data_IF_583506927149
#
_entry.id   IF_583506927149
#
_cell.length_a   1.000
_cell.length_b   1.000
_cell.length_c   1.000
_cell.angle_alpha   90.00
_cell.angle_beta   90.00
_cell.angle_gamma   90.00
#
_symmetry.space_group_name_H-M   'P 1'
#
loop_
_entity.id
_entity.type
_entity.pdbx_description
1 polymer ?
#
# COMPACT_ATOMS: atom_id res chain seq x y z
N UNK A 1 -21.67 10.51 23.12
CA UNK A 1 -20.72 11.08 22.01
C UNK A 1 -19.94 9.64 21.71
N UNK A 2 -20.10 9.09 20.22
CA UNK A 2 -19.00 8.74 19.46
C UNK A 2 -17.29 8.92 19.77
N UNK A 3 -16.77 8.56 20.21
CA UNK A 3 -15.19 8.42 19.68
C UNK A 3 -15.00 7.98 18.41
N UNK A 4 -14.25 9.24 17.52
CA UNK A 4 -14.04 9.38 16.70
C UNK A 4 -12.76 8.13 16.75
N UNK A 5 -12.62 7.31 15.98
CA UNK A 5 -12.00 5.76 15.69
C UNK A 5 -10.75 6.21 14.74
N UNK A 6 -10.03 7.37 14.81
CA UNK A 6 -9.01 7.74 14.25
C UNK A 6 -9.45 7.66 12.39
N UNK A 7 -10.36 7.91 12.29
CA UNK A 7 -10.81 7.71 10.65
C UNK A 7 -11.11 9.09 9.83
N UNK A 8 -10.85 9.24 8.76
CA UNK A 8 -11.65 10.24 8.05
C UNK A 8 -13.07 10.13 7.98
N UNK A 9 -13.87 11.23 8.07
CA UNK A 9 -15.08 10.97 7.89
C UNK A 9 -15.80 10.78 6.74
N UNK A 10 -16.77 10.22 6.32
CA UNK A 10 -17.63 10.11 5.07
C UNK A 10 -17.55 11.68 3.97
N UNK A 11 -17.80 12.72 5.10
CA UNK A 11 -17.52 13.98 4.50
C UNK A 11 -16.20 14.20 3.77
N UNK A 12 -15.17 13.62 4.38
CA UNK A 12 -14.12 14.12 3.68
C UNK A 12 -13.91 13.30 2.81
N UNK A 13 -14.16 11.57 2.85
CA UNK A 13 -13.85 10.84 1.87
C UNK A 13 -14.76 11.24 0.57
N UNK A 14 -15.61 11.77 0.90
CA UNK A 14 -16.74 12.07 -0.33
C UNK A 14 -16.15 13.46 -0.84
N UNK A 15 -15.86 14.58 -0.32
CA UNK A 15 -15.14 15.64 -0.95
C UNK A 15 -13.66 15.37 -1.46
N UNK A 16 -12.90 14.40 -0.93
CA UNK A 16 -11.69 14.12 -1.60
C UNK A 16 -12.01 13.25 -3.02
N UNK A 17 -13.17 12.73 -3.17
CA UNK A 17 -13.16 11.53 -4.28
C UNK A 17 -14.17 12.80 -5.44
N UNK A 18 -14.67 13.55 -4.94
CA UNK A 18 -15.09 15.31 -5.68
C UNK A 18 -13.61 15.92 -6.52
N UNK A 19 -12.67 16.09 -5.38
CA UNK A 19 -11.58 17.14 -5.58
C UNK A 19 -10.12 16.41 -6.81
N UNK A 20 -10.14 15.24 -6.12
CA UNK A 20 -9.04 14.21 -7.02
C UNK A 20 -9.39 14.32 -8.29
N UNK A 21 -10.16 13.98 -9.16
CA UNK A 21 -10.20 14.23 -10.62
C UNK A 21 -10.01 15.67 -11.01
N UNK A 22 -9.93 16.73 -10.70
CA UNK A 22 -9.68 18.29 -10.84
C UNK A 22 -8.89 18.54 -10.25
N UNK A 23 -7.78 17.73 -9.57
CA UNK A 23 -6.59 18.60 -8.92
C UNK A 23 -5.67 18.93 -9.38
N UNK A 24 -5.33 20.34 -9.40
CA UNK A 24 -4.27 20.47 -10.70
C UNK A 24 -5.00 21.52 -11.95
N UNK A 25 -6.23 21.61 -11.68
CA UNK A 25 -7.22 22.54 -12.91
C UNK A 25 -6.79 23.75 -12.74
N UNK A 26 -6.48 24.07 -13.97
CA UNK A 26 -5.81 25.62 -13.88
C UNK A 26 -4.63 25.34 -14.19
N UNK A 27 -3.64 24.37 -13.77
CA UNK A 27 -2.17 24.23 -14.10
C UNK A 27 -1.83 24.47 -15.49
N UNK A 28 -0.52 25.60 -15.88
CA UNK A 28 -0.47 25.39 -17.28
C UNK A 28 0.87 24.03 -17.42
N UNK A 29 1.39 23.86 -16.80
CA UNK A 29 3.01 22.90 -16.31
C UNK A 29 2.76 21.05 -16.39
N UNK A 30 1.18 20.82 -16.38
CA UNK A 30 0.97 19.86 -16.08
C UNK A 30 -0.50 18.69 -15.92
N UNK A 31 -0.66 18.17 -16.32
CA UNK A 31 -2.06 17.60 -16.80
C UNK A 31 -3.02 17.56 -15.65
N UNK A 32 -4.11 18.11 -15.23
CA UNK A 32 -5.23 17.88 -13.97
C UNK A 32 -5.42 16.61 -13.94
N UNK A 33 -5.86 16.30 -12.88
CA UNK A 33 -6.44 15.12 -12.44
C UNK A 33 -5.55 13.68 -11.71
N UNK A 34 -6.08 12.85 -10.93
CA UNK A 34 -5.40 11.76 -10.35
C UNK A 34 -5.89 10.27 -10.97
N UNK A 35 -4.85 10.03 -11.70
CA UNK A 35 -5.13 8.51 -12.53
C UNK A 35 -5.46 7.29 -11.52
N UNK A 36 -4.87 7.51 -10.10
CA UNK A 36 -5.02 5.97 -9.08
C UNK A 36 -5.07 6.76 -7.99
N UNK A 37 -5.61 5.96 -6.58
CA UNK A 37 -5.80 5.78 -5.30
C UNK A 37 -5.83 4.36 -5.06
N UNK A 38 -4.81 4.05 -4.22
CA UNK A 38 -4.38 2.97 -2.86
C UNK A 38 -5.15 3.68 -1.75
N UNK A 39 -6.17 3.12 -1.29
CA UNK A 39 -6.76 2.85 -0.04
C UNK A 39 -6.10 1.71 0.66
N UNK A 40 -5.22 2.41 1.68
CA UNK A 40 -4.55 1.62 2.56
C UNK A 40 -4.09 2.58 4.05
N UNK A 41 -3.59 2.15 5.31
CA UNK A 41 -3.33 3.11 5.99
C UNK A 41 -2.39 1.84 7.12
N UNK A 42 -2.02 2.51 8.35
CA UNK A 42 -1.35 1.53 9.75
C UNK A 42 -3.32 1.03 10.14
N UNK A 43 -4.15 0.97 10.17
CA UNK A 43 -5.06 0.31 10.29
C UNK A 43 -5.80 -0.73 8.88
N UNK A 44 -7.19 -1.05 9.57
CA UNK A 44 -7.87 -1.51 8.75
C UNK A 44 -9.03 -0.58 7.62
N UNK A 45 -8.88 -0.18 6.58
CA UNK A 45 -9.23 0.34 5.74
C UNK A 45 -11.05 0.20 5.74
N UNK A 46 -11.17 -0.92 5.88
CA UNK A 46 -12.77 -1.83 5.39
C UNK A 46 -13.59 -1.52 6.88
N UNK A 47 -12.96 -1.20 8.15
CA UNK A 47 -13.73 -0.83 9.23
C UNK A 47 -14.37 0.50 8.83
N UNK A 48 -13.90 1.56 7.87
CA UNK A 48 -14.93 2.98 8.08
C UNK A 48 -16.08 2.53 7.17
N UNK A 49 -17.09 2.67 7.34
CA UNK A 49 -18.66 2.25 6.86
C UNK A 49 -18.36 3.14 5.66
N UNK A 50 -17.23 3.88 5.32
CA UNK A 50 -17.50 4.84 4.34
C UNK A 50 -16.76 4.07 3.07
N UNK A 51 -15.71 3.18 3.29
CA UNK A 51 -14.84 3.11 2.52
C UNK A 51 -15.35 2.36 1.09
N UNK A 52 -16.83 1.78 1.15
CA UNK A 52 -17.72 1.21 -0.44
C UNK A 52 -17.78 2.37 -1.41
N UNK A 53 -18.27 3.21 -0.27
CA UNK A 53 -18.96 4.52 -1.15
C UNK A 53 -18.04 5.24 -1.66
N UNK A 54 -16.86 5.33 -1.02
CA UNK A 54 -15.72 6.07 -1.45
C UNK A 54 -14.64 5.76 -3.26
N UNK A 55 -14.46 4.40 -2.62
CA UNK A 55 -14.25 2.98 -3.90
C UNK A 55 -15.09 3.75 -4.98
N UNK A 56 -16.80 3.57 -5.12
CA UNK A 56 -17.56 3.55 -5.95
C UNK A 56 -17.35 5.03 -6.57
N UNK A 57 -17.50 5.92 -5.84
CA UNK A 57 -17.17 7.48 -5.92
C UNK A 57 -15.81 7.72 -6.63
N UNK A 58 -14.24 7.17 -6.44
CA UNK A 58 -13.32 7.33 -7.52
C UNK A 58 -13.82 6.51 -8.93
N UNK A 59 -14.25 5.52 -8.59
CA UNK A 59 -14.34 4.41 -10.03
C UNK A 59 -15.57 5.60 -11.01
N UNK A 60 -15.99 5.94 -10.12
CA UNK A 60 -17.24 6.79 -11.08
C UNK A 60 -16.78 7.85 -11.84
N UNK A 61 -15.32 8.86 -11.36
CA UNK A 61 -14.90 9.78 -11.72
C UNK A 61 -13.35 9.03 -12.50
N UNK A 62 -13.68 8.18 -13.02
CA UNK A 62 -12.79 7.35 -13.73
C UNK A 62 -11.34 7.43 -13.31
N UNK A 63 -11.09 7.42 -11.64
CA UNK A 63 -10.31 6.76 -11.18
C UNK A 63 -9.92 5.10 -11.06
N UNK A 64 -8.23 4.69 -10.99
CA UNK A 64 -8.28 3.12 -10.93
C UNK A 64 -8.40 3.07 -9.11
N UNK A 65 -8.88 2.51 -8.40
CA UNK A 65 -8.48 1.90 -7.29
C UNK A 65 -8.04 0.78 -7.05
N UNK A 66 -6.91 0.42 -5.91
CA UNK A 66 -6.49 -0.31 -5.40
C UNK A 66 -7.05 -0.37 -3.91
N UNK A 67 -6.74 -0.92 -3.40
CA UNK A 67 -6.68 -1.21 -1.70
C UNK A 67 -5.92 -2.09 -1.16
N UNK A 68 -5.50 -2.26 -0.28
CA UNK A 68 -4.47 -3.08 0.44
C UNK A 68 -5.43 -3.04 2.03
N UNK A 69 -5.78 -4.36 2.51
CA UNK A 69 -6.37 -4.95 3.43
C UNK A 69 -6.51 -6.47 4.24
N UNK A 70 -6.65 -6.12 5.57
CA UNK A 70 -6.31 -7.20 6.31
C UNK A 70 -7.40 -8.47 5.78
N UNK A 71 -8.07 -8.39 5.29
CA UNK A 71 -9.47 -9.27 4.20
C UNK A 71 -10.65 -9.84 5.63
N UNK A 72 -10.37 -8.93 7.02
CA UNK A 72 -11.59 -9.45 7.91
C UNK A 72 -13.19 -8.98 7.57
N UNK A 73 -13.13 -8.08 6.11
CA UNK A 73 -14.59 -6.75 5.97
C UNK A 73 -14.71 -6.98 4.77
N UNK A 74 -14.13 -8.41 3.51
CA UNK A 74 -14.09 -8.37 2.75
C UNK A 74 -15.35 -8.70 1.49
N UNK A 75 -16.24 -9.35 2.51
CA UNK A 75 -17.98 -9.74 2.24
C UNK A 75 -19.07 -8.64 1.95
N UNK A 76 -18.61 -7.43 2.80
CA UNK A 76 -19.21 -6.58 3.49
C UNK A 76 -19.30 -5.11 2.42
N UNK A 77 -18.19 -5.66 1.36
CA UNK A 77 -17.30 -4.74 0.88
C UNK A 77 -17.48 -5.34 -0.73
N UNK A 78 -18.26 -6.26 -1.26
CA UNK A 78 -17.47 -7.54 -2.35
C UNK A 78 -17.95 -6.36 -3.39
N UNK A 79 -19.22 -5.94 -3.43
CA UNK A 79 -19.43 -5.17 -4.99
C UNK A 79 -18.27 -3.83 -5.21
N UNK A 80 -17.83 -3.26 -4.19
CA UNK A 80 -16.91 -2.03 -4.26
C UNK A 80 -15.57 -2.51 -5.05
N UNK A 81 -15.44 -3.72 -4.11
CA UNK A 81 -13.56 -4.08 -4.15
C UNK A 81 -13.51 -4.89 -5.02
N UNK A 82 -14.87 -5.44 -5.91
CA UNK A 82 -15.05 -6.10 -7.38
C UNK A 82 -14.58 -5.23 -8.16
N UNK A 83 -14.89 -3.92 -8.61
CA UNK A 83 -14.09 -2.71 -9.53
C UNK A 83 -12.96 -2.37 -9.21
N UNK A 84 -12.67 -2.66 -8.21
CA UNK A 84 -10.90 -2.21 -7.61
C UNK A 84 -10.38 -2.65 -9.10
N UNK A 85 -8.91 -1.97 -9.04
CA UNK A 85 -7.56 -2.46 -10.31
C UNK A 85 -7.06 -3.81 -9.26
N UNK A 86 -6.89 -3.61 -8.17
CA UNK A 86 -6.59 -5.07 -7.33
C UNK A 86 -6.92 -4.47 -5.88
N UNK A 87 -7.17 -6.38 -5.24
CA UNK A 87 -7.60 -6.34 -3.80
C UNK A 87 -6.13 -6.81 -3.31
N UNK A 88 -5.32 -6.15 -2.06
CA UNK A 88 -4.08 -6.77 -1.88
C UNK A 88 -3.78 -7.10 -0.08
N UNK A 89 -5.00 -8.70 0.25
CA UNK A 89 -4.77 -8.74 1.79
C UNK A 89 -3.73 -9.88 2.08
N UNK A 90 -3.36 -9.09 3.03
CA UNK A 90 -2.41 -9.21 4.26
C UNK A 90 -2.30 -10.08 5.17
N UNK A 91 -2.00 -11.48 4.44
CA UNK A 91 -2.01 -12.62 5.04
C UNK A 91 -0.74 -13.36 5.65
N UNK A 92 0.52 -12.68 5.56
CA UNK A 92 1.55 -13.23 6.44
C UNK A 92 1.76 -14.60 6.70
N UNK A 93 1.18 -15.50 6.24
CA UNK A 93 1.31 -17.07 6.60
C UNK A 93 0.59 -17.90 5.80
N UNK A 94 1.46 -19.01 5.37
CA UNK A 94 0.34 -20.15 5.11
C UNK A 94 -0.68 -20.77 5.98
N UNK A 95 -0.28 -20.54 6.84
CA UNK A 95 -1.16 -21.80 8.09
C UNK A 95 -2.11 -20.60 9.54
N UNK A 96 -2.99 -21.46 9.72
CA UNK A 96 -4.07 -20.29 10.50
C UNK A 96 -3.02 -20.35 12.00
N UNK A 97 -2.46 -21.40 12.31
CA UNK A 97 -1.44 -21.23 13.28
C UNK A 97 -0.80 -19.87 13.60
N UNK A 98 0.16 -20.04 12.07
CA UNK A 98 1.27 -18.53 11.87
C UNK A 98 0.88 -17.63 11.87
N UNK A 99 -0.54 -17.54 11.16
CA UNK A 99 -1.69 -16.36 11.10
C UNK A 99 -2.24 -15.67 12.68
N UNK A 100 -2.67 -16.68 13.48
CA UNK A 100 -3.47 -16.08 14.54
C UNK A 100 -2.22 -16.06 15.34
N UNK A 101 -0.88 -16.55 15.49
CA UNK A 101 0.66 -16.03 16.29
C UNK A 101 1.06 -14.65 16.02
N UNK A 102 0.95 -14.19 14.53
CA UNK A 102 1.39 -12.95 14.45
C UNK A 102 0.76 -12.03 14.28
N UNK A 103 -1.16 -12.01 14.54
CA UNK A 103 -1.70 -11.09 14.47
C UNK A 103 -2.41 -11.04 16.00
N UNK A 104 -2.05 -12.28 17.20
CA UNK A 104 -2.18 -11.77 18.23
C UNK A 104 -3.99 -12.38 18.42
N UNK A 105 -4.05 -13.08 17.30
CA UNK A 105 -5.33 -14.01 17.31
C UNK A 105 -5.88 -15.42 18.51
N UNK A 106 -6.81 -15.48 18.62
CA UNK A 106 -7.10 -16.92 19.42
C UNK A 106 -7.61 -17.96 18.00
N UNK A 107 -7.39 -18.66 18.61
CA UNK A 107 -7.08 -20.04 17.30
C UNK A 107 -8.53 -20.29 17.41
N UNK A 108 -9.67 -20.09 18.42
CA UNK A 108 -10.94 -20.70 18.25
C UNK A 108 -11.60 -20.22 17.60
N UNK A 109 -11.60 -18.98 16.61
CA UNK A 109 -11.93 -17.77 16.10
C UNK A 109 -12.00 -18.23 14.10
N UNK A 110 -11.15 -19.15 14.04
CA UNK A 110 -10.76 -19.54 12.92
C UNK A 110 -10.82 -18.34 11.68
N UNK A 111 -10.08 -17.29 12.13
CA UNK A 111 -9.60 -15.78 11.25
C UNK A 111 -9.21 -16.28 9.96
N UNK A 112 -8.28 -17.19 10.30
CA UNK A 112 -7.58 -17.29 8.73
C UNK A 112 -8.22 -18.17 7.70
N UNK A 113 -8.74 -19.23 8.53
CA UNK A 113 -9.68 -19.91 7.44
C UNK A 113 -10.84 -18.52 6.47
N UNK A 114 -12.04 -18.09 7.50
CA UNK A 114 -12.53 -17.20 6.97
C UNK A 114 -12.12 -16.21 5.96
N UNK A 115 -10.78 -15.91 6.43
CA UNK A 115 -10.46 -14.85 5.22
C UNK A 115 -9.87 -15.40 4.25
N UNK A 116 -9.40 -16.76 4.04
CA UNK A 116 -9.76 -17.79 2.57
C UNK A 116 -10.57 -18.01 1.77
N UNK A 117 -11.62 -18.21 2.61
CA UNK A 117 -12.83 -18.58 2.00
C UNK A 117 -13.31 -17.03 1.45
N UNK A 118 -13.12 -15.75 2.56
CA UNK A 118 -13.84 -14.66 2.03
C UNK A 118 -13.14 -13.97 0.48
N UNK A 119 -11.32 -14.68 0.55
CA UNK A 119 -10.70 -14.06 -0.84
C UNK A 119 -11.66 -14.87 -2.05
N UNK A 120 -11.55 -16.32 -1.97
CA UNK A 120 -12.03 -16.90 -3.04
C UNK A 120 -13.66 -16.57 -3.45
N UNK A 121 -14.50 -16.36 -2.69
CA UNK A 121 -15.94 -15.56 -2.79
C UNK A 121 -15.53 -14.20 -3.97
N UNK A 122 -14.86 -13.43 -2.82
CA UNK A 122 -14.45 -12.14 -3.79
C UNK A 122 -13.61 -12.37 -5.51
N UNK A 123 -12.70 -13.17 -5.82
CA UNK A 123 -12.23 -13.98 -6.70
C UNK A 123 -13.24 -14.55 -7.80
N UNK A 124 -14.26 -15.03 -7.10
CA UNK A 124 -15.34 -15.85 -8.00
C UNK A 124 -17.07 -14.89 -8.34
N UNK A 125 -17.00 -14.14 -7.58
CA UNK A 125 -17.49 -12.73 -7.58
C UNK A 125 -17.43 -12.08 -8.60
N UNK A 126 -15.93 -11.37 -8.50
CA UNK A 126 -15.91 -10.61 -9.72
C UNK A 126 -15.66 -10.94 -11.02
N UNK A 127 -15.24 -12.40 -10.89
CA UNK A 127 -15.28 -12.85 -12.55
C UNK A 127 -16.68 -13.19 -13.10
N UNK A 128 -18.08 -13.44 -12.24
CA UNK A 128 -18.65 -13.67 -11.96
C UNK A 128 -19.73 -12.63 -12.93
N UNK A 129 -19.35 -11.63 -12.56
CA UNK A 129 -20.02 -10.02 -11.97
C UNK A 129 -19.31 -9.23 -13.64
N UNK A 130 -18.37 -10.10 -13.78
CA UNK A 130 -17.57 -9.71 -15.31
C UNK A 130 -16.74 -8.26 -14.94
N UNK A 131 -16.47 -7.84 -13.66
CA UNK A 131 -16.25 -6.58 -12.96
C UNK A 131 -14.54 -6.34 -13.40
N UNK A 132 -13.61 -5.52 -13.10
CA UNK A 132 -12.65 -5.39 -13.44
C UNK A 132 -11.45 -6.06 -12.48
N UNK A 133 -11.98 -6.47 -11.52
CA UNK A 133 -10.52 -7.01 -10.61
C UNK A 133 -11.15 -8.85 -11.25
N UNK A 134 -12.05 -8.74 -11.46
CA UNK A 134 -11.89 -10.62 -12.37
C UNK A 134 -11.52 -10.30 -13.80
N UNK A 135 -11.57 -9.06 -14.38
CA UNK A 135 -11.16 -9.50 -15.92
C UNK A 135 -9.87 -9.58 -16.19
N UNK A 136 -9.33 -10.80 -17.33
CA UNK A 136 -8.19 -10.63 -17.48
C UNK A 136 -6.95 -9.72 -17.54
N UNK A 137 -6.55 -9.28 -16.86
CA UNK A 137 -5.15 -8.17 -17.08
C UNK A 137 -4.19 -8.60 -15.91
N UNK A 138 -2.78 -8.39 -16.63
CA UNK A 138 -2.08 -8.86 -15.70
C UNK A 138 -1.77 -7.45 -14.21
N UNK A 139 -2.42 -6.45 -14.37
CA UNK A 139 -2.62 -5.57 -12.95
C UNK A 139 -3.63 -6.17 -12.49
N UNK A 140 -4.65 -7.06 -12.94
CA UNK A 140 -5.86 -7.13 -11.94
C UNK A 140 -6.26 -8.22 -11.19
N UNK A 141 -6.84 -8.26 -10.02
CA UNK A 141 -7.02 -9.79 -9.45
C UNK A 141 -6.84 -9.29 -7.89
N UNK A 142 -7.64 -10.31 -6.86
CA UNK A 142 -6.48 -10.50 -5.42
C UNK A 142 -5.30 -10.55 -5.70
N UNK A 143 -4.63 -10.23 -4.55
CA UNK A 143 -3.22 -10.43 -4.26
C UNK A 143 -3.09 -11.12 -3.24
N UNK A 144 -2.20 -12.11 -2.50
CA UNK A 144 -1.91 -12.70 -1.22
C UNK A 144 -0.64 -11.86 -1.15
N UNK A 145 -0.85 -11.17 -0.76
CA UNK A 145 0.44 -9.87 0.41
C UNK A 145 0.78 -10.67 1.84
N UNK A 146 2.35 -11.25 2.33
CA UNK A 146 3.07 -11.79 2.78
C UNK A 146 4.34 -11.29 3.15
N UNK A 147 4.40 -10.17 4.66
CA UNK A 147 5.13 -9.95 4.94
C UNK A 147 6.23 -10.90 6.06
N UNK A 148 7.53 -11.18 4.87
CA UNK A 148 8.43 -11.86 5.65
C UNK A 148 8.77 -11.87 7.33
N UNK A 149 8.73 -12.77 8.16
CA UNK A 149 9.13 -12.40 9.51
C UNK A 149 9.73 -13.52 10.11
N UNK A 150 10.63 -13.83 10.63
CA UNK A 150 11.60 -15.27 11.15
C UNK A 150 10.81 -16.49 11.11
N UNK A 151 9.94 -16.14 11.68
CA UNK A 151 9.01 -17.20 12.39
C UNK A 151 7.92 -17.65 11.32
N UNK A 152 7.79 -17.31 9.56
CA UNK A 152 6.99 -17.70 8.95
C UNK A 152 7.86 -17.67 7.28
N UNK A 153 8.91 -17.60 7.15
CA UNK A 153 9.91 -17.88 6.18
C UNK A 153 9.17 -19.52 5.76
N UNK A 154 9.48 -20.79 6.82
CA UNK A 154 9.44 -21.95 6.14
C UNK A 154 7.36 -21.94 6.10
N UNK A 155 7.11 -21.28 5.46
CA UNK A 155 5.63 -21.38 4.84
C UNK A 155 5.49 -20.58 3.57
N UNK A 156 6.26 -19.68 3.13
CA UNK A 156 6.19 -19.17 2.11
C UNK A 156 5.90 -20.52 0.54
N UNK A 157 6.64 -21.52 0.35
CA UNK A 157 6.19 -22.31 -0.83
C UNK A 157 4.45 -22.74 -0.24
N UNK A 158 4.07 -23.16 1.03
CA UNK A 158 2.67 -23.19 1.11
C UNK A 158 1.73 -22.39 1.24
N UNK A 159 2.26 -20.97 1.18
CA UNK A 159 1.58 -19.81 1.25
C UNK A 159 1.23 -19.39 -0.33
N UNK A 160 2.24 -19.65 -0.90
CA UNK A 160 1.87 -19.84 -2.65
C UNK A 160 0.93 -20.65 -3.18
N UNK A 161 1.33 -21.57 -2.50
CA UNK A 161 0.33 -22.86 -3.12
C UNK A 161 -1.37 -22.53 -2.44
N UNK A 162 -1.24 -21.91 -1.68
CA UNK A 162 -2.45 -21.53 -1.12
C UNK A 162 -3.56 -20.68 -1.93
N UNK A 163 -2.58 -19.44 -2.08
CA UNK A 163 -3.15 -18.36 -2.81
C UNK A 163 -3.29 -18.49 -4.50
N UNK A 164 -2.57 -19.71 -4.71
CA UNK A 164 -2.88 -20.12 -6.12
C UNK A 164 -4.45 -20.94 -5.99
N UNK A 165 -4.36 -22.01 -5.07
CA UNK A 165 -5.53 -22.75 -5.32
C UNK A 165 -6.96 -21.93 -4.67
N UNK A 166 -6.64 -20.69 -4.11
CA UNK A 166 -7.99 -19.87 -4.13
C UNK A 166 -8.22 -19.29 -5.13
N UNK A 167 -7.56 -19.07 -6.06
CA UNK A 167 -7.69 -18.13 -6.95
C UNK A 167 -6.94 -16.73 -7.19
N UNK A 168 -6.33 -16.52 -6.68
CA UNK A 168 -5.58 -15.26 -6.34
C UNK A 168 -4.84 -15.11 -7.58
N UNK A 169 -4.71 -13.59 -8.43
CA UNK A 169 -3.41 -13.44 -9.19
C UNK A 169 -2.20 -13.84 -8.84
N UNK A 170 -2.28 -13.36 -7.92
CA UNK A 170 -0.40 -13.61 -7.48
C UNK A 170 -0.13 -13.56 -6.01
N UNK A 171 0.69 -13.76 -5.34
CA UNK A 171 1.68 -13.64 -4.34
C UNK A 171 2.65 -12.90 -4.04
N UNK A 172 2.87 -11.78 -3.11
CA UNK A 172 3.87 -11.15 -3.00
C UNK A 172 4.46 -11.43 -1.63
N UNK A 173 6.08 -11.70 -1.71
CA UNK A 173 6.81 -12.06 -0.79
C UNK A 173 7.73 -10.40 -0.38
N UNK A 174 7.54 -10.13 0.83
CA UNK A 174 8.35 -8.42 0.80
C UNK A 174 8.83 -8.81 2.68
N UNK A 175 10.60 -8.99 2.72
CA UNK A 175 10.72 -8.64 3.96
C UNK A 175 10.11 -7.73 4.82
N UNK A 176 9.84 -7.83 6.36
CA UNK A 176 8.92 -6.66 7.11
C UNK A 176 10.25 -5.89 7.62
N UNK A 177 9.68 -4.76 6.77
CA UNK A 177 10.97 -3.40 7.14
C UNK A 177 10.39 -2.78 8.39
N UNK A 178 11.29 -2.44 9.27
CA UNK A 178 11.27 -1.25 10.81
C UNK A 178 11.05 -0.35 10.23
N UNK A 179 9.83 0.18 10.98
CA UNK A 179 8.93 1.23 11.39
C UNK A 179 9.93 2.61 11.27
N UNK A 180 9.38 3.93 10.45
CA UNK A 180 10.53 4.62 10.53
C UNK A 180 10.55 5.37 12.07
N UNK A 181 9.95 5.18 13.07
CA UNK A 181 9.66 5.49 14.44
C UNK A 181 10.81 4.63 15.07
N UNK A 182 11.16 3.55 14.37
CA UNK A 182 11.95 2.55 14.98
C UNK A 182 12.99 1.84 14.95
N UNK A 183 13.44 3.01 13.54
CA UNK A 183 15.26 2.96 13.04
C UNK A 183 15.72 2.29 13.99
N UNK A 184 17.35 1.96 14.47
CA UNK A 184 18.14 2.02 15.05
C UNK A 184 17.70 1.93 16.59
N UNK A 185 16.57 1.06 16.70
CA UNK A 185 16.43 0.34 17.98
C UNK A 185 16.38 -0.93 18.19
N UNK A 186 15.75 -1.72 19.34
CA UNK A 186 16.13 -2.71 19.60
C UNK A 186 14.96 -3.68 18.99
N UNK A 187 13.71 -2.91 18.83
CA UNK A 187 12.97 -3.52 17.56
C UNK A 187 13.10 -3.32 16.22
N UNK A 188 14.11 -2.52 15.63
CA UNK A 188 14.86 -2.94 14.46
C UNK A 188 14.63 -4.81 13.71
N UNK A 189 14.08 -4.92 12.53
CA UNK A 189 13.81 -6.07 12.37
C UNK A 189 14.78 -6.55 11.24
N UNK A 190 16.03 -7.29 11.60
CA UNK A 190 16.98 -7.98 11.02
C UNK A 190 16.91 -9.64 10.71
N UNK A 191 17.43 -10.03 9.35
CA UNK A 191 17.48 -11.52 8.97
C UNK A 191 18.90 -11.46 8.94
N UNK A 192 18.92 -13.05 9.36
CA UNK A 192 20.10 -13.84 9.78
C UNK A 192 20.54 -14.65 8.35
N UNK A 193 22.00 -15.14 8.13
CA UNK A 193 22.33 -15.45 6.87
C UNK A 193 21.70 -16.82 6.91
N UNK A 194 21.10 -17.39 7.35
CA UNK A 194 20.54 -18.96 7.76
C UNK A 194 18.65 -18.40 6.85
N UNK A 195 18.10 -17.36 7.59
CA UNK A 195 16.90 -17.21 7.45
C UNK A 195 16.65 -16.30 6.14
N UNK A 196 17.65 -16.10 5.53
CA UNK A 196 18.03 -15.51 3.79
C UNK A 196 17.82 -16.88 2.92
N UNK A 197 18.68 -17.88 3.51
CA UNK A 197 19.08 -19.06 2.86
C UNK A 197 17.81 -20.19 2.64
N UNK A 198 17.19 -20.10 4.07
CA UNK A 198 16.19 -20.14 4.00
C UNK A 198 14.37 -19.85 3.24
N UNK A 199 14.84 -18.82 2.66
CA UNK A 199 13.71 -17.97 2.36
C UNK A 199 14.20 -18.27 0.75
N UNK A 200 15.47 -18.36 0.23
CA UNK A 200 15.56 -18.75 -1.29
C UNK A 200 15.71 -20.65 -1.31
N UNK A 201 15.44 -21.17 -0.44
CA UNK A 201 14.62 -22.73 -1.00
C UNK A 201 13.35 -22.49 -1.02
N UNK A 202 13.04 -21.96 -0.15
CA UNK A 202 10.90 -21.93 0.10
C UNK A 202 10.65 -21.10 -1.56
N UNK A 203 11.56 -19.79 -1.71
CA UNK A 203 10.67 -18.91 -3.07
C UNK A 203 11.08 -19.83 -3.92
N UNK A 204 12.05 -20.37 -4.28
CA UNK A 204 12.53 -21.24 -5.89
C UNK A 204 11.26 -21.90 -5.90
N UNK A 205 11.08 -23.18 -4.53
CA UNK A 205 9.73 -23.58 -4.51
C UNK A 205 8.29 -23.05 -5.30
N UNK A 206 8.31 -21.64 -4.44
CA UNK A 206 7.35 -20.90 -5.07
C UNK A 206 7.29 -20.69 -6.10
N UNK A 207 7.93 -20.36 -7.10
CA UNK A 207 8.85 -19.82 -8.59
C UNK A 207 8.15 -21.17 -9.38
N UNK A 208 8.05 -22.31 -9.13
CA UNK A 208 7.44 -23.63 -9.93
C UNK A 208 5.70 -23.58 -9.86
N UNK A 209 5.56 -22.69 -9.16
CA UNK A 209 4.11 -22.36 -9.27
C UNK A 209 2.96 -21.14 -10.19
N UNK A 210 4.49 -20.37 -10.75
CA UNK A 210 4.05 -19.17 -11.63
C UNK A 210 3.94 -19.80 -12.76
N UNK A 211 2.70 -19.65 -13.66
CA UNK A 211 2.27 -19.23 -14.74
C UNK A 211 1.30 -18.12 -15.29
N UNK A 212 0.42 -18.92 -16.36
CA UNK A 212 -0.06 -17.50 -17.31
C UNK A 212 -1.37 -17.53 -16.05
N UNK A 213 -1.60 -17.62 -15.51
CA UNK A 213 -2.76 -17.12 -14.03
C UNK A 213 -2.24 -16.50 -12.96
N UNK A 214 -1.01 -17.26 -12.55
CA UNK A 214 -1.04 -16.95 -11.35
C UNK A 214 0.47 -16.32 -11.29
N UNK A 215 0.92 -15.46 -10.65
CA UNK A 215 2.11 -14.53 -10.23
C UNK A 215 3.02 -15.06 -8.80
N UNK A 216 4.16 -15.05 -8.96
CA UNK A 216 4.81 -15.30 -7.71
C UNK A 216 5.91 -14.32 -7.70
N UNK A 217 6.07 -13.44 -6.43
CA UNK A 217 6.57 -12.27 -7.13
C UNK A 217 7.38 -11.98 -5.12
N UNK A 218 8.79 -12.30 -4.84
CA UNK A 218 9.98 -11.74 -4.67
C UNK A 218 9.98 -10.22 -4.59
N UNK A 219 10.83 -9.79 -3.28
CA UNK A 219 10.75 -8.17 -3.47
C UNK A 219 12.51 -8.45 -3.33
N UNK A 220 12.98 -7.68 -4.63
CA UNK A 220 14.15 -7.37 -4.31
C UNK A 220 14.61 -5.90 -4.87
N UNK A 221 13.90 -4.85 -4.74
CA UNK A 221 14.19 -3.65 -5.43
C UNK A 221 13.93 -2.19 -3.90
N UNK A 222 13.40 -2.72 -2.91
CA UNK A 222 13.58 -2.04 -1.69
C UNK A 222 14.62 -2.57 -0.78
N UNK A 223 14.88 -3.89 -1.07
CA UNK A 223 15.86 -4.34 -0.08
C UNK A 223 16.98 -5.24 -0.87
N UNK A 224 18.14 -5.45 -0.66
CA UNK A 224 19.41 -5.56 -0.50
C UNK A 224 18.93 -7.72 -0.97
N UNK A 225 19.99 -7.91 -1.30
CA UNK A 225 20.09 -9.60 -0.91
C UNK A 225 20.16 -9.92 0.10
N UNK A 226 20.27 -8.66 1.15
CA UNK A 226 20.54 -9.12 2.29
C UNK A 226 19.83 -9.01 3.31
N UNK A 227 18.14 -8.46 2.66
CA UNK A 227 16.54 -7.78 3.15
C UNK A 227 17.31 -6.47 3.96
N UNK A 228 17.99 -5.60 3.98
CA UNK A 228 18.29 -4.75 3.81
C UNK A 228 18.12 -3.54 3.02
N UNK A 229 17.62 -2.50 3.49
CA UNK A 229 16.94 -1.22 3.21
C UNK A 229 18.02 -0.82 1.73
N UNK A 230 17.39 -0.63 0.82
CA UNK A 230 18.22 -0.06 -0.18
C UNK A 230 17.97 0.85 -1.11
N UNK A 231 17.62 2.11 -0.39
CA UNK A 231 17.27 3.07 -1.04
C UNK A 231 18.63 3.63 -1.72
N UNK A 232 18.36 3.62 -3.03
CA UNK A 232 19.69 3.80 -3.93
C UNK A 232 19.25 5.22 -4.34
N UNK A 233 18.87 6.44 -4.10
CA UNK A 233 18.27 8.06 -4.81
C UNK A 233 19.15 8.91 -3.70
N UNK A 234 19.80 10.23 -3.86
CA UNK A 234 20.48 11.04 -2.80
C UNK A 234 18.88 12.13 -2.52
N UNK A 235 17.87 11.93 -3.22
CA UNK A 235 17.09 13.02 -2.85
C UNK A 235 15.76 12.11 -3.33
N UNK A 236 14.62 12.74 -2.26
CA UNK A 236 13.12 12.32 -2.18
C UNK A 236 12.11 12.88 -3.83
N UNK A 237 12.14 12.49 -5.15
CA UNK A 237 11.64 13.29 -5.59
C UNK A 237 10.02 13.12 -5.57
N UNK A 238 9.87 11.34 -4.80
CA UNK A 238 8.62 10.98 -4.67
C UNK A 238 7.57 11.56 -4.12
N UNK A 239 7.43 12.63 -3.37
CA UNK A 239 6.87 13.76 -2.53
C UNK A 239 6.28 14.68 -3.41
N UNK A 240 6.51 14.60 -4.83
CA UNK A 240 6.24 15.20 -5.65
C UNK A 240 5.31 14.59 -6.69
N UNK A 241 5.25 13.30 -6.51
CA UNK A 241 4.63 12.43 -7.14
C UNK A 241 3.41 11.89 -6.52
N UNK A 242 3.83 11.84 -5.13
CA UNK A 242 2.61 11.36 -4.34
C UNK A 242 1.68 11.75 -3.23
N UNK A 243 0.53 11.92 -2.49
CA UNK A 243 -0.12 12.22 -1.53
C UNK A 243 -0.60 11.36 -1.16
N UNK A 244 -0.46 11.83 0.68
CA UNK A 244 -1.31 10.89 1.50
C UNK A 244 -1.90 11.52 2.85
N UNK A 245 -3.36 11.44 2.16
CA UNK A 245 -4.65 11.62 2.95
C UNK A 245 -4.69 10.72 3.94
N UNK A 246 -4.54 11.39 5.20
CA UNK A 246 -4.53 10.58 6.69
C UNK A 246 -5.61 10.78 7.76
N UNK A 247 -5.93 10.70 8.91
CA UNK A 247 -7.23 10.98 9.73
C UNK A 247 -6.47 12.11 11.04
N UNK A 248 -6.56 12.84 11.19
CA UNK A 248 -5.84 13.31 12.26
C UNK A 248 -5.36 12.80 13.56
N UNK A 249 -4.43 12.32 13.91
CA UNK A 249 -3.52 12.13 14.99
C UNK A 249 -3.93 12.17 16.59
N UNK A 250 -4.65 13.63 16.52
CA UNK A 250 -5.01 14.37 17.72
C UNK A 250 -6.89 14.41 18.00
N UNK A 251 -6.70 14.07 19.70
CA UNK A 251 -8.45 13.86 19.82
C UNK A 251 -8.82 14.68 19.82
N UNK A 252 -8.47 16.32 19.94
CA UNK A 252 -9.34 17.20 19.79
C UNK A 252 -9.35 18.07 18.51
N UNK A 253 -9.13 17.43 17.47
CA UNK A 253 -9.20 17.66 16.04
C UNK A 253 -10.61 18.42 15.36
N UNK A 254 -10.91 18.64 14.64
CA UNK A 254 -12.86 18.82 13.93
C UNK A 254 -12.63 17.73 13.36
N UNK A 255 -13.92 17.19 13.42
CA UNK A 255 -14.63 16.50 13.05
C UNK A 255 -14.42 15.92 11.31
N UNK A 256 -13.94 16.61 10.77
CA UNK A 256 -14.05 16.51 9.24
C UNK A 256 -12.42 17.19 9.14
N UNK A 257 -11.72 17.07 9.33
CA UNK A 257 -9.74 17.52 9.55
C UNK A 257 -9.16 16.56 9.08
N UNK A 258 -8.18 16.14 7.81
CA UNK A 258 -7.58 15.46 7.40
C UNK A 258 -6.13 16.16 7.71
N UNK A 259 -4.91 15.26 7.60
CA UNK A 259 -3.72 15.39 7.50
C UNK A 259 -3.39 15.37 5.74
N UNK A 260 -2.56 16.16 4.99
CA UNK A 260 -2.12 15.93 3.91
C UNK A 260 -0.50 15.97 4.28
N UNK A 261 -0.46 14.40 4.32
CA UNK A 261 1.39 14.16 3.82
C UNK A 261 1.97 13.45 3.13
N UNK A 262 3.27 13.38 2.55
CA UNK A 262 3.98 13.40 1.48
C UNK A 262 4.59 11.87 1.63
N UNK A 263 4.73 11.20 2.34
CA UNK A 263 5.55 9.75 2.87
C UNK A 263 4.60 9.12 3.26
N UNK A 264 4.37 7.46 2.80
CA UNK A 264 3.54 6.65 3.05
C UNK A 264 4.21 5.83 4.23
N UNK A 265 5.53 5.44 4.18
CA UNK A 265 6.16 4.72 5.06
C UNK A 265 6.97 5.81 6.06
N UNK A 266 6.51 6.97 5.68
CA UNK A 266 6.58 8.05 7.20
C UNK A 266 5.19 9.11 8.29
N UNK A 267 3.86 7.84 7.89
CA UNK A 267 2.88 8.63 8.24
C UNK A 267 2.70 8.68 9.58
N UNK A 268 2.26 9.85 9.87
CA UNK A 268 2.74 10.50 11.25
C UNK A 268 3.67 11.43 11.82
N UNK A 269 4.57 11.10 10.79
CA UNK A 269 5.71 11.69 10.92
C UNK A 269 5.44 13.70 10.76
N UNK A 270 5.73 14.37 11.71
CA UNK A 270 5.08 16.15 11.05
C UNK A 270 6.15 16.46 10.29
N UNK A 271 7.84 15.82 9.99
CA UNK A 271 8.40 16.49 9.14
C UNK A 271 7.87 16.38 7.67
N UNK A 272 7.14 15.43 7.33
CA UNK A 272 6.36 14.99 5.93
C UNK A 272 4.95 15.23 6.08
N UNK A 273 4.47 15.84 7.19
CA UNK A 273 3.22 16.22 6.65
C UNK A 273 3.40 17.73 5.89
N UNK A 274 2.65 17.89 5.12
CA UNK A 274 2.75 19.21 4.13
C UNK A 274 1.84 20.13 4.77
N UNK A 275 0.66 19.62 5.32
CA UNK A 275 -0.33 20.05 6.00
C UNK A 275 -1.18 19.52 7.54
N UNK A 276 -1.66 20.00 8.94
CA UNK A 276 -2.80 19.35 9.81
C UNK A 276 -3.75 19.61 9.76
N UNK A 277 -4.95 19.42 9.92
CA UNK A 277 -5.82 19.85 10.47
C UNK A 277 -6.88 20.97 9.13
N UNK A 278 -6.34 20.39 8.09
CA UNK A 278 -7.27 20.81 6.62
C UNK A 278 -8.46 20.19 6.80
N UNK A 279 -9.51 21.04 6.76
CA UNK A 279 -11.34 20.68 6.16
C UNK A 279 -11.33 21.04 5.30
N UNK A 280 -10.52 21.79 4.60
CA UNK A 280 -11.08 22.27 2.52
C UNK A 280 -10.06 21.51 1.98
N UNK A 281 -10.94 20.81 1.17
CA UNK A 281 -10.12 20.18 -0.22
C UNK A 281 -9.64 20.88 -1.13
N UNK A 282 -9.69 21.99 -0.91
CA UNK A 282 -8.90 23.35 -1.73
C UNK A 282 -7.65 23.48 -1.40
N UNK A 283 -7.44 23.45 0.23
CA UNK A 283 -6.16 23.36 0.13
C UNK A 283 -5.03 22.80 -0.41
N UNK A 284 -5.33 21.57 -1.00
CA UNK A 284 -4.43 20.92 -1.30
C UNK A 284 -3.89 21.50 -2.67
N UNK A 285 -4.59 22.16 -2.96
CA UNK A 285 -4.42 22.52 -4.72
C UNK A 285 -2.95 24.18 -3.96
N UNK A 286 -3.20 24.87 -3.69
CA UNK A 286 -3.17 25.91 -2.80
C UNK A 286 -1.69 25.37 -2.04
N UNK A 287 -1.38 24.12 -1.36
CA UNK A 287 -0.21 24.17 -0.78
C UNK A 287 0.93 22.70 -1.48
N UNK A 288 0.51 22.15 -2.58
CA UNK A 288 0.78 21.25 -3.36
C UNK A 288 2.25 22.17 -4.31
N UNK A 289 3.20 22.17 -4.09
CA UNK A 289 4.29 22.63 -4.89
C UNK A 289 4.43 24.02 -4.59
N UNK A 290 4.06 24.52 -3.34
CA UNK A 290 4.46 25.47 -2.61
C UNK A 290 5.33 25.43 -2.20
N UNK A 291 6.30 27.28 -1.02
CA UNK A 291 7.25 26.95 -0.50
C UNK A 291 7.60 26.46 0.48
N UNK A 292 6.47 25.85 1.23
CA UNK A 292 6.62 24.30 2.06
C UNK A 292 6.90 23.09 1.46
N UNK A 293 6.54 22.88 0.67
CA UNK A 293 6.82 21.53 -0.19
C UNK A 293 8.37 20.90 -0.42
N UNK A 294 8.59 22.37 -1.07
CA UNK A 294 9.80 22.25 -1.37
C UNK A 294 10.71 22.83 -0.15
N UNK A 295 10.16 23.59 1.21
CA UNK A 295 11.17 22.99 2.35
C UNK A 295 11.03 21.73 3.03
N UNK A 296 10.29 21.20 2.86
CA UNK A 296 10.33 19.92 2.88
C UNK A 296 10.96 18.37 2.24
N UNK A 297 11.11 18.65 0.82
CA UNK A 297 11.61 17.94 0.32
C UNK A 297 13.28 17.83 0.36
N UNK A 298 13.88 19.63 0.46
CA UNK A 298 15.41 19.75 1.19
C UNK A 298 15.69 19.61 2.54
N UNK A 299 15.02 19.22 3.07
CA UNK A 299 15.13 18.92 4.77
C UNK A 299 15.36 17.24 4.73
N UNK A 300 14.97 16.10 3.61
CA UNK A 300 14.57 15.11 3.67
C UNK A 300 16.49 14.62 3.75
N UNK A 301 16.65 13.82 4.60
CA UNK A 301 17.92 12.96 4.81
C UNK A 301 17.40 11.93 4.33
N UNK A 302 17.56 11.13 2.95
CA UNK A 302 17.36 9.73 2.49
C UNK A 302 18.07 8.51 3.37
N UNK A 303 19.43 8.96 3.92
CA UNK A 303 20.55 8.30 4.13
C UNK A 303 20.03 8.05 5.82
N UNK A 304 19.98 9.10 6.31
CA UNK A 304 19.93 8.97 7.86
C UNK A 304 18.32 9.02 8.47
N UNK A 305 17.26 9.51 7.73
CA UNK A 305 16.07 9.64 8.10
C UNK A 305 14.80 8.60 7.77
N UNK A 306 15.26 7.93 6.57
CA UNK A 306 14.43 6.98 5.37
C UNK A 306 14.50 5.64 5.98
N UNK A 307 12.92 5.39 6.16
CA UNK A 307 13.16 3.65 6.21
C UNK A 307 12.98 3.12 4.83
N UNK A 308 12.88 1.69 5.16
CA UNK A 308 12.98 1.33 3.38
C UNK A 308 11.93 1.86 2.05
N UNK A 309 12.60 2.75 1.37
CA UNK A 309 11.43 3.28 0.78
C UNK A 309 10.24 2.57 -0.21
N UNK A 310 9.17 3.07 0.02
CA UNK A 310 7.76 2.53 -1.06
C UNK A 310 8.68 2.91 -3.09
N UNK A 311 8.54 4.29 -2.83
CA UNK A 311 8.76 5.01 -4.40
C UNK A 311 10.56 4.61 -4.50
N UNK A 312 11.91 3.93 -4.09
CA UNK A 312 12.84 3.60 -4.08
C UNK A 312 12.90 4.28 -5.74
N UNK A 313 11.99 2.78 -6.64
CA UNK A 313 12.71 3.05 -7.99
C UNK A 313 11.96 4.17 -8.48
N UNK A 314 10.90 4.85 -8.16
CA UNK A 314 10.91 6.12 -8.76
C UNK A 314 11.59 7.32 -8.53
N UNK A 315 12.18 7.78 -7.14
CA UNK A 315 13.29 8.50 -7.06
C UNK A 315 14.71 7.87 -8.20
N UNK A 316 14.76 6.60 -8.34
CA UNK A 316 15.83 6.02 -8.97
C UNK A 316 15.83 6.14 -10.31
N UNK A 317 14.52 5.90 -10.72
CA UNK A 317 14.30 6.54 -12.24
C UNK A 317 14.06 8.23 -12.69
N UNK A 318 13.82 8.63 -11.50
CA UNK A 318 14.02 10.31 -11.76
C UNK A 318 15.16 10.85 -11.78
N UNK A 319 16.14 10.41 -10.49
CA UNK A 319 17.31 10.68 -10.51
C UNK A 319 18.46 10.63 -11.49
N UNK A 320 18.30 8.92 -12.53
CA UNK A 320 19.26 8.51 -13.51
C UNK A 320 18.58 8.67 -14.47
N UNK A 321 17.52 8.91 -14.91
CA UNK A 321 16.74 8.90 -16.23
C UNK A 321 16.56 10.10 -16.43
N UNK A 322 16.14 10.55 -15.59
CA UNK A 322 15.04 12.29 -15.93
C UNK A 322 16.12 13.76 -15.58
N UNK A 323 17.19 13.32 -14.51
CA UNK A 323 18.12 14.46 -13.84
C UNK A 323 19.28 14.63 -14.68
N UNK A 324 19.98 13.08 -13.92
CA UNK A 324 21.11 12.63 -15.24
C UNK A 324 21.36 12.55 -16.76
N UNK A 325 20.23 11.99 -17.09
CA UNK A 325 19.58 11.37 -18.44
C UNK A 325 21.17 10.63 -19.01
N UNK A 326 21.19 9.60 -17.35
CA UNK A 326 22.48 8.70 -17.79
C UNK A 326 21.72 7.30 -18.76
N UNK A 327 20.32 7.37 -19.54
CA UNK A 327 20.02 6.66 -20.36
C UNK A 327 19.62 6.78 -21.55
N UNK A 328 20.18 8.35 -21.68
CA UNK A 328 19.99 9.09 -22.87
C UNK A 328 18.68 9.24 -23.40
N UNK A 329 17.33 9.19 -22.36
CA UNK A 329 16.27 8.45 -22.75
C UNK A 329 15.60 9.63 -23.80
N UNK A 330 16.04 9.86 -24.12
CA UNK A 330 15.85 11.20 -25.71
C UNK A 330 15.55 10.39 -26.91
N UNK A 331 16.08 9.59 -26.63
CA UNK A 331 16.90 8.51 -28.05
C UNK A 331 16.21 6.89 -28.42
N UNK A 332 15.63 6.70 -26.90
CA UNK A 332 14.97 5.50 -27.00
C UNK A 332 13.52 5.29 -26.84
#
# INVERSE_FOLDING_TARGET
MEKRKRALSKKILTELADFLPRWGQGNSGFKPGVESVCVAGGGEPLLNPATGDFIDRLIANKIEVGIVTNGSRLIENIDALSQCTWVGVSMDAGASKTFDKLKGLRPDKKYFDRIIESIAILVDYAKRQNSRLGLKHPAYGVSYKYLLYKDNIGEVYQAAKLAKEIGCKNIHFRPAGTTWDKISTEKQIMFTPDEITLFQEQITKAMDLDDETFGVYGVTHKFNSQFEPSNYFEKCYSIFMTAVFMPPSEKDTPKDAFVFGLCCDRRGDGKVELATDIKDVEMIDQLWGGKRHWKIHDSISVADECPRCTYQPHNEIYEQVILNDSMTYKFI
#
